data_IF_198177632832
#
_entry.id   IF_198177632832
#
_cell.length_a   1.000
_cell.length_b   1.000
_cell.length_c   1.000
_cell.angle_alpha   90.00
_cell.angle_beta   90.00
_cell.angle_gamma   90.00
#
_symmetry.space_group_name_H-M   'P 1'
#
loop_
_entity.id
_entity.type
_entity.pdbx_description
1 polymer ?
#
# COMPACT_ATOMS: atom_id res chain seq x y z
N UNK A 1 7.25 -18.11 1.25
CA UNK A 1 6.81 -17.21 0.62
C UNK A 1 7.40 -16.54 -0.01
N UNK A 2 6.81 -16.49 -1.73
CA UNK A 2 7.88 -15.26 -2.89
C UNK A 2 6.63 -14.56 -2.93
N UNK A 3 6.89 -13.14 -3.08
CA UNK A 3 6.24 -12.52 -3.96
C UNK A 3 6.95 -11.84 -4.98
N UNK A 4 6.47 -11.84 -6.41
CA UNK A 4 6.30 -11.02 -7.75
C UNK A 4 5.27 -9.61 -7.55
N UNK A 5 6.81 -8.38 -6.95
CA UNK A 5 6.33 -7.16 -7.01
C UNK A 5 6.55 -6.24 -8.11
N UNK A 6 5.76 -5.62 -8.86
CA UNK A 6 5.70 -5.15 -10.10
C UNK A 6 4.89 -3.79 -9.59
N UNK A 7 5.80 -2.33 -10.00
CA UNK A 7 4.92 -1.10 -9.97
C UNK A 7 4.20 -1.03 -10.76
N UNK A 8 2.97 -0.30 -10.65
CA UNK A 8 1.57 -0.20 -11.19
C UNK A 8 1.86 0.95 -11.58
N UNK A 9 1.60 1.73 -12.52
CA UNK A 9 1.07 3.38 -12.91
C UNK A 9 0.24 3.25 -13.40
N UNK A 10 -0.15 4.94 -13.44
CA UNK A 10 -2.07 5.31 -13.72
C UNK A 10 -2.11 6.22 -13.51
N UNK A 11 -2.83 7.66 -14.16
CA UNK A 11 -3.36 9.17 -13.93
C UNK A 11 -4.07 8.77 -12.39
N UNK A 12 -4.76 7.57 -12.39
CA UNK A 12 -6.05 7.20 -11.31
C UNK A 12 -5.62 5.87 -10.55
N UNK A 13 -6.72 5.79 -9.57
CA UNK A 13 -6.67 4.47 -8.82
C UNK A 13 -7.00 3.37 -10.09
N UNK A 14 -8.03 3.79 -10.89
CA UNK A 14 -8.98 2.56 -11.61
C UNK A 14 -7.79 2.75 -12.59
N UNK A 15 -6.45 3.11 -13.31
CA UNK A 15 -5.41 2.86 -14.09
C UNK A 15 -4.93 2.04 -13.43
N UNK A 16 -4.33 2.02 -12.30
CA UNK A 16 -3.61 1.42 -11.71
C UNK A 16 -3.69 -0.03 -11.72
N UNK A 17 -5.22 -0.11 -11.35
CA UNK A 17 -5.41 -1.29 -10.89
C UNK A 17 -6.42 -2.25 -12.45
N UNK A 18 -6.16 -1.30 -13.52
CA UNK A 18 -6.22 -1.79 -15.36
C UNK A 18 -5.07 -1.98 -15.73
N UNK A 19 -4.32 -1.83 -15.11
CA UNK A 19 -3.14 -2.03 -15.58
C UNK A 19 -2.22 -3.54 -15.26
N UNK A 20 -2.72 -3.46 -13.73
CA UNK A 20 -1.93 -4.57 -12.61
C UNK A 20 -2.71 -5.54 -13.08
N UNK A 21 -4.21 -5.51 -13.32
CA UNK A 21 -5.15 -7.12 -14.32
C UNK A 21 -4.47 -7.16 -15.64
N UNK A 22 -4.29 -6.21 -16.51
CA UNK A 22 -3.56 -6.67 -17.40
C UNK A 22 -2.15 -7.19 -17.66
N UNK A 23 -1.43 -7.17 -16.79
CA UNK A 23 -0.01 -7.65 -16.52
C UNK A 23 -0.40 -8.60 -15.49
N UNK A 24 -1.01 -8.73 -14.91
CA UNK A 24 -1.53 -10.31 -14.21
C UNK A 24 -1.93 -11.47 -15.27
N UNK A 25 -2.93 -10.56 -16.00
CA UNK A 25 -3.24 -11.46 -17.10
C UNK A 25 -2.64 -12.03 -17.92
N UNK A 26 -1.28 -11.26 -18.48
CA UNK A 26 -0.26 -12.07 -19.71
C UNK A 26 0.62 -12.10 -18.61
N UNK A 27 0.65 -12.83 -17.40
CA UNK A 27 2.22 -13.27 -17.13
C UNK A 27 1.86 -14.84 -17.14
N UNK A 28 2.96 -15.29 -17.63
CA UNK A 28 2.71 -16.88 -18.10
C UNK A 28 2.56 -17.87 -16.65
N UNK A 29 3.17 -17.27 -15.57
CA UNK A 29 2.98 -17.89 -14.18
C UNK A 29 1.58 -17.93 -13.63
N UNK A 30 0.70 -16.74 -14.23
CA UNK A 30 -0.45 -16.34 -13.37
C UNK A 30 -1.43 -17.40 -12.30
N UNK A 31 -1.28 -18.82 -13.12
CA UNK A 31 -1.94 -19.86 -12.28
C UNK A 31 -1.32 -20.66 -11.04
N UNK A 32 -0.21 -19.91 -10.76
CA UNK A 32 0.54 -20.39 -9.63
C UNK A 32 0.30 -19.29 -8.40
N UNK A 33 0.28 -18.08 -8.81
CA UNK A 33 -0.38 -16.98 -7.62
C UNK A 33 -1.67 -17.29 -7.30
N UNK A 34 -1.14 -17.53 -5.72
CA UNK A 34 -2.10 -17.86 -4.81
C UNK A 34 -2.77 -16.86 -4.00
N UNK A 35 -2.63 -15.20 -4.71
CA UNK A 35 -3.35 -14.38 -4.06
C UNK A 35 -2.68 -13.20 -5.23
N UNK A 36 -3.36 -12.13 -4.91
CA UNK A 36 -3.03 -10.86 -6.48
C UNK A 36 -3.29 -9.88 -5.76
N UNK A 37 -2.47 -9.05 -5.13
CA UNK A 37 -2.88 -7.71 -4.64
C UNK A 37 -2.20 -6.54 -5.10
N UNK A 38 -3.40 -5.25 -5.21
CA UNK A 38 -2.97 -4.10 -5.69
C UNK A 38 -2.90 -3.41 -4.58
N UNK A 39 -1.58 -2.50 -3.87
CA UNK A 39 -1.78 -1.16 -3.47
C UNK A 39 -2.41 0.08 -3.82
N UNK A 40 -2.48 0.34 -2.91
CA UNK A 40 -3.26 2.18 -3.40
C UNK A 40 -3.01 3.36 -2.20
N UNK A 41 -2.69 3.83 -2.32
CA UNK A 41 -2.93 5.38 -1.32
C UNK A 41 -4.57 5.69 -1.21
N UNK A 42 -4.47 5.63 -0.29
CA UNK A 42 -5.89 5.74 0.24
C UNK A 42 -6.67 7.54 -0.01
N UNK A 43 -5.67 8.57 -0.02
CA UNK A 43 -6.01 9.61 -0.27
C UNK A 43 -6.46 10.61 -2.35
N UNK A 44 -5.65 9.26 -3.08
CA UNK A 44 -6.12 9.05 -4.41
C UNK A 44 -7.30 8.36 -4.64
N UNK A 45 -8.02 7.80 -3.78
CA UNK A 45 -9.50 6.71 -4.11
C UNK A 45 -10.25 8.06 -3.65
N UNK A 46 -10.00 9.00 -2.48
CA UNK A 46 -11.32 9.98 -2.44
C UNK A 46 -11.05 11.14 -3.60
N UNK A 47 -10.49 11.20 -4.35
CA UNK A 47 -10.32 11.94 -5.54
C UNK A 47 -10.80 11.27 -6.27
N UNK A 48 -10.81 9.95 -6.74
CA UNK A 48 -11.03 9.26 -7.71
C UNK A 48 -12.70 9.31 -7.15
N UNK A 49 -12.99 9.12 -6.53
CA UNK A 49 -14.61 8.29 -5.96
C UNK A 49 -15.49 10.08 -6.07
N UNK A 50 -14.84 10.94 -6.06
CA UNK A 50 -15.30 12.51 -6.78
C UNK A 50 -15.49 12.28 -7.96
N UNK A 51 -14.44 11.73 -9.01
CA UNK A 51 -15.13 11.44 -10.29
C UNK A 51 -16.25 10.42 -10.50
N UNK A 52 -16.45 9.84 -10.06
CA UNK A 52 -17.51 8.73 -10.00
C UNK A 52 -16.88 7.40 -10.03
N UNK A 53 -15.59 6.91 -10.24
CA UNK A 53 -14.50 6.14 -10.18
C UNK A 53 -14.07 5.09 -8.57
N UNK A 54 -14.46 4.02 -9.02
CA UNK A 54 -14.05 3.14 -7.70
C UNK A 54 -13.31 2.23 -8.04
N UNK A 55 -11.97 2.31 -7.75
CA UNK A 55 -10.93 1.13 -7.94
C UNK A 55 -11.57 -0.53 -7.74
N UNK A 56 -12.11 -0.14 -6.82
CA UNK A 56 -12.94 -1.86 -5.84
C UNK A 56 -13.66 -2.31 -6.75
N UNK A 57 -14.66 -1.81 -7.74
CA UNK A 57 -15.26 -2.11 -8.76
C UNK A 57 -14.16 -3.08 -9.68
N UNK A 58 -13.95 -1.83 -10.01
CA UNK A 58 -12.27 -2.50 -11.42
C UNK A 58 -11.63 -3.67 -10.53
N UNK A 59 -11.25 -3.54 -9.55
CA UNK A 59 -10.13 -5.01 -8.91
C UNK A 59 -11.48 -6.41 -9.12
N UNK A 60 -12.45 -5.94 -8.47
CA UNK A 60 -13.33 -7.43 -8.90
C UNK A 60 -13.13 -8.04 -10.05
N UNK A 61 -13.55 -7.12 -10.93
CA UNK A 61 -13.42 -7.85 -12.54
C UNK A 61 -12.35 -8.51 -12.95
N UNK A 62 -11.03 -8.08 -12.48
CA UNK A 62 -9.79 -8.73 -12.42
C UNK A 62 -9.33 -9.93 -11.45
N UNK A 63 -10.23 -9.72 -10.20
CA UNK A 63 -10.23 -11.16 -8.98
C UNK A 63 -8.93 -10.14 -8.11
N UNK A 64 -8.48 -8.78 -7.92
CA UNK A 64 -7.28 -8.31 -7.44
C UNK A 64 -8.24 -7.77 -6.18
N UNK A 65 -7.43 -7.98 -5.05
CA UNK A 65 -7.39 -8.12 -3.92
C UNK A 65 -7.11 -5.87 -3.62
N UNK A 66 -7.63 -5.45 -3.32
CA UNK A 66 -7.10 -4.16 -2.70
C UNK A 66 -6.98 -3.79 -1.51
N UNK A 67 -5.74 -3.33 -1.22
CA UNK A 67 -5.45 -3.15 -0.26
C UNK A 67 -4.99 -1.47 -0.03
N UNK A 68 -5.52 -0.70 0.64
CA UNK A 68 -4.73 1.09 1.07
C UNK A 68 -3.98 1.33 1.86
N UNK A 69 -2.87 1.61 1.32
CA UNK A 69 -2.06 2.93 2.56
C UNK A 69 -2.63 3.61 2.89
N UNK A 70 -2.94 4.23 4.17
CA UNK A 70 -4.19 5.50 5.01
C UNK A 70 -2.62 6.06 5.58
N UNK A 71 -2.46 7.31 5.67
CA UNK A 71 -3.34 7.86 4.36
C UNK A 71 -2.70 7.82 3.07
N UNK A 72 -1.48 7.75 2.99
CA UNK A 72 -0.61 7.34 1.94
C UNK A 72 0.77 6.32 2.37
N UNK A 73 1.22 5.98 1.83
CA UNK A 73 2.66 5.40 2.05
C UNK A 73 3.99 6.50 2.99
N UNK A 74 3.81 7.63 3.27
CA UNK A 74 4.31 8.64 4.30
C UNK A 74 4.01 8.05 5.62
N UNK A 75 2.18 8.45 5.55
CA UNK A 75 1.62 8.16 6.79
C UNK A 75 1.53 6.76 7.27
N UNK A 76 1.05 5.83 6.63
CA UNK A 76 2.17 4.23 6.86
C UNK A 76 3.03 4.28 7.36
N UNK A 77 4.73 4.64 6.68
CA UNK A 77 5.97 4.56 7.11
C UNK A 77 5.78 5.29 8.96
N UNK A 78 4.74 6.11 9.05
CA UNK A 78 5.12 6.60 10.37
C UNK A 78 4.63 5.80 11.20
N UNK A 79 3.40 5.28 11.07
CA UNK A 79 3.05 4.18 11.85
C UNK A 79 3.84 3.22 12.06
N UNK A 80 4.81 2.81 11.68
CA UNK A 80 5.92 1.51 11.58
C UNK A 80 6.70 2.09 12.94
N UNK A 81 6.63 3.28 12.87
CA UNK A 81 7.79 4.17 14.20
C UNK A 81 7.00 3.83 15.82
N UNK A 82 7.76 3.02 17.03
CA UNK A 82 6.94 3.18 18.04
C UNK A 82 6.10 4.06 18.21
N UNK A 83 5.33 4.36 19.19
CA UNK A 83 4.76 4.89 19.82
C UNK A 83 3.85 6.09 18.77
N UNK A 84 4.10 5.72 17.34
CA UNK A 84 3.27 6.31 16.42
C UNK A 84 2.03 5.66 15.50
N UNK A 85 1.85 4.69 15.92
CA UNK A 85 1.25 3.53 15.22
C UNK A 85 -0.36 4.15 15.29
N UNK A 86 -0.89 4.51 16.42
CA UNK A 86 -2.16 5.31 16.20
C UNK A 86 -2.04 6.54 15.68
N UNK A 87 -0.72 7.25 15.43
CA UNK A 87 -1.09 8.66 14.72
C UNK A 87 -1.72 8.51 13.40
N UNK A 88 -2.47 10.03 12.98
CA UNK A 88 -3.70 9.36 12.13
C UNK A 88 -3.60 11.06 10.91
N UNK A 89 -2.25 11.27 10.50
CA UNK A 89 -1.89 12.50 9.81
C UNK A 89 -3.10 12.65 8.79
N UNK A 90 -3.16 13.42 8.24
CA UNK A 90 -3.56 14.10 6.93
C UNK A 90 -2.63 13.47 5.76
N UNK A 91 -2.80 13.32 4.67
CA UNK A 91 -1.76 12.93 3.50
C UNK A 91 -0.68 13.92 3.56
N UNK A 92 -1.25 15.25 3.38
CA UNK A 92 -0.48 16.54 3.35
C UNK A 92 0.08 16.54 4.68
N UNK A 93 0.07 16.51 5.58
CA UNK A 93 1.00 16.38 6.72
C UNK A 93 1.55 15.22 7.42
N UNK A 94 1.96 14.02 6.38
CA UNK A 94 2.72 12.62 6.85
C UNK A 94 3.86 12.52 6.17
N UNK A 95 4.39 13.82 5.53
CA UNK A 95 6.05 13.57 5.25
C UNK A 95 6.36 14.33 6.53
N UNK A 96 5.49 15.51 6.69
CA UNK A 96 6.09 16.71 7.49
C UNK A 96 6.42 15.94 9.04
N UNK A 97 5.57 14.95 9.56
CA UNK A 97 5.48 13.93 10.50
C UNK A 97 6.32 13.31 10.34
N UNK A 98 6.34 12.39 9.30
CA UNK A 98 7.36 11.39 9.15
C UNK A 98 9.04 11.85 9.29
N UNK A 99 9.35 12.89 8.60
CA UNK A 99 10.65 13.99 9.03
C UNK A 99 10.58 13.89 10.21
N UNK A 100 9.55 14.31 11.32
CA UNK A 100 10.39 14.30 12.61
C UNK A 100 10.69 13.30 13.40
N UNK A 101 9.92 11.81 13.05
CA UNK A 101 10.08 10.90 13.70
C UNK A 101 11.59 9.93 13.00
N UNK A 102 11.49 10.68 11.21
CA UNK A 102 13.13 9.96 10.76
C UNK A 102 13.35 11.03 9.66
N UNK A 103 14.16 12.12 10.40
CA UNK A 103 15.05 13.14 9.66
C UNK A 103 15.59 12.84 8.52
N UNK A 104 16.27 11.93 8.51
CA UNK A 104 16.96 11.74 6.75
C UNK A 104 15.87 10.91 5.92
N UNK A 105 14.67 10.64 5.95
CA UNK A 105 14.02 10.40 5.27
C UNK A 105 13.93 11.31 3.75
N UNK A 106 14.14 10.30 2.66
CA UNK A 106 14.30 11.18 1.30
C UNK A 106 12.83 10.44 0.75
N UNK A 107 12.31 10.73 -0.56
CA UNK A 107 11.31 10.32 -0.67
C UNK A 107 11.49 10.39 -2.41
N UNK A 108 11.28 8.82 -3.51
CA UNK A 108 10.71 7.99 -2.45
C UNK A 108 11.91 7.32 -1.69
N UNK A 109 11.55 6.48 -0.57
CA UNK A 109 12.45 5.71 0.32
C UNK A 109 12.67 4.23 -0.95
N UNK A 110 13.62 3.94 -0.97
CA UNK A 110 14.71 2.58 -1.33
C UNK A 110 14.06 1.55 -0.72
N UNK A 111 13.98 0.14 -1.26
CA UNK A 111 13.78 -1.16 -0.30
C UNK A 111 15.12 -1.28 0.46
N UNK A 112 16.03 -0.79 0.64
CA UNK A 112 17.39 -1.32 1.17
C UNK A 112 16.77 -0.48 2.53
N UNK A 113 16.44 1.19 2.46
CA UNK A 113 16.21 1.76 3.41
C UNK A 113 15.00 1.47 3.97
N UNK A 114 13.98 0.69 3.54
CA UNK A 114 12.71 0.13 4.52
C UNK A 114 13.60 -0.71 5.25
N UNK A 115 14.33 -1.72 4.52
CA UNK A 115 14.58 -3.65 5.36
C UNK A 115 15.74 -2.76 6.42
N UNK A 116 16.80 -2.04 6.11
CA UNK A 116 17.44 -1.56 7.55
C UNK A 116 16.08 -0.30 8.46
N UNK A 117 14.90 0.33 8.44
CA UNK A 117 14.67 0.85 9.43
C UNK A 117 13.40 -0.12 9.77
N UNK A 118 12.57 -0.85 9.15
CA UNK A 118 11.85 -1.59 9.95
C UNK A 118 11.94 -2.89 9.72
N UNK A 119 11.37 -3.67 10.76
CA UNK A 119 11.31 -5.14 10.73
C UNK A 119 9.86 -5.31 10.90
N UNK A 120 9.67 -6.95 10.64
CA UNK A 120 8.31 -7.65 10.76
C UNK A 120 7.60 -7.56 12.35
N UNK A 121 8.33 -7.19 13.03
CA UNK A 121 7.88 -6.48 14.27
C UNK A 121 6.90 -5.32 14.16
N UNK A 122 7.87 -4.73 13.98
CA UNK A 122 7.05 -2.94 13.34
C UNK A 122 6.01 -2.92 12.47
N UNK A 123 5.89 -3.42 11.33
CA UNK A 123 5.09 -4.16 10.71
C UNK A 123 3.91 -4.70 11.45
N UNK A 124 3.87 -5.82 11.97
CA UNK A 124 3.07 -6.42 13.07
C UNK A 124 2.27 -5.52 13.90
N UNK A 125 2.83 -4.60 14.50
CA UNK A 125 2.90 -3.90 15.17
C UNK A 125 1.93 -2.49 15.19
N UNK A 126 2.05 -1.88 14.04
CA UNK A 126 1.04 -1.17 13.28
C UNK A 126 0.18 -1.68 12.95
N UNK A 127 -0.31 -3.02 12.54
CA UNK A 127 -1.35 -3.38 12.01
C UNK A 127 -2.52 -4.09 12.98
N UNK A 128 -1.88 -4.19 14.56
CA UNK A 128 -2.63 -4.25 15.44
C UNK A 128 -3.67 -2.50 15.95
N UNK A 129 -3.45 -1.78 14.35
CA UNK A 129 -4.17 -0.42 14.98
C UNK A 129 -4.70 0.10 13.14
N UNK A 130 -4.35 -0.92 12.31
CA UNK A 130 -4.59 -0.37 10.74
C UNK A 130 -5.28 -1.76 10.46
N UNK A 131 -6.31 -1.59 10.14
CA UNK A 131 -7.28 -2.44 9.06
C UNK A 131 -7.07 -3.28 8.19
N UNK A 132 -6.41 -2.50 7.08
CA UNK A 132 -5.94 -2.38 5.41
C UNK A 132 -4.30 -3.53 5.90
N UNK A 133 -3.35 -2.89 6.76
CA UNK A 133 -2.08 -3.59 6.74
C UNK A 133 -2.48 -4.55 7.29
N UNK A 134 -3.41 -4.85 8.56
CA UNK A 134 -3.65 -6.42 9.28
C UNK A 134 -4.42 -7.04 7.73
N UNK A 135 -5.45 -6.49 6.98
CA UNK A 135 -5.69 -7.23 5.86
C UNK A 135 -4.45 -7.61 4.87
N UNK A 136 -3.49 -6.93 4.56
CA UNK A 136 -2.42 -7.60 3.67
C UNK A 136 -1.95 -8.19 4.52
N UNK A 137 -0.98 -8.27 5.68
CA UNK A 137 -0.90 -9.27 6.31
C UNK A 137 -1.73 -10.88 6.34
N UNK A 138 -2.76 -10.90 6.73
CA UNK A 138 -3.63 -11.96 5.96
C UNK A 138 -3.61 -12.59 4.93
N UNK A 139 -3.46 -11.74 3.49
CA UNK A 139 -3.47 -12.07 2.33
C UNK A 139 -1.99 -12.69 2.18
N UNK A 140 -1.29 -11.95 2.73
CA UNK A 140 0.65 -12.87 2.64
C UNK A 140 0.68 -14.21 3.84
N UNK A 141 -0.24 -14.24 4.39
CA UNK A 141 -0.47 -15.08 5.70
C UNK A 141 0.72 -15.09 6.48
N UNK A 142 0.66 -13.63 7.55
CA UNK A 142 1.53 -13.36 8.09
C UNK A 142 1.04 -12.91 9.38
#
# INVERSE_FOLDING_TARGET
>A
MHLDVKPATGGDTVSVVEEAGRRIARHPGRRFFTGQVVLLDRDRLDRDRKNGRDARITAAKWRLEVVFQEPNLEGLLLRLHPGCEQRRPTARESLLELRRVWPEYNKPPTADELVQRFGLSDVRRAARHDDELRRLLRLLGL
#
